data_IF_794644860250
#
_entry.id   IF_794644860250
#
_cell.length_a   1.000
_cell.length_b   1.000
_cell.length_c   1.000
_cell.angle_alpha   90.00
_cell.angle_beta   90.00
_cell.angle_gamma   90.00
#
_symmetry.space_group_name_H-M   'P 1'
#
loop_
_entity.id
_entity.type
_entity.pdbx_description
1 polymer ?
#
# COMPACT_ATOMS: atom_id res chain seq x y z
N UNK A 1 2.57 1.73 -4.43
CA UNK A 1 3.92 2.23 -4.98
C UNK A 1 3.61 3.83 -3.88
N UNK A 2 2.74 4.03 -3.89
CA UNK A 2 2.72 5.32 -3.02
C UNK A 2 3.22 5.69 -1.40
N UNK A 3 2.36 4.45 -0.69
CA UNK A 3 3.57 4.41 0.48
C UNK A 3 4.89 3.87 0.35
N UNK A 4 5.33 3.37 -0.52
CA UNK A 4 6.70 2.72 -0.82
C UNK A 4 7.29 3.75 -1.30
N UNK A 5 7.48 5.59 -1.37
CA UNK A 5 8.26 6.21 -2.23
C UNK A 5 8.04 6.00 -3.00
N UNK A 6 7.35 5.96 -4.25
CA UNK A 6 7.39 5.35 -5.48
C UNK A 6 7.98 3.65 -6.44
N UNK A 7 8.25 3.17 -5.12
CA UNK A 7 8.65 2.20 -5.63
C UNK A 7 7.50 0.94 -5.90
N UNK A 8 7.52 -0.12 -6.68
CA UNK A 8 6.48 -0.99 -7.36
C UNK A 8 6.87 -2.34 -6.88
N UNK A 9 6.42 -2.83 -5.61
CA UNK A 9 6.80 -4.11 -5.28
C UNK A 9 6.47 -5.31 -5.94
N UNK A 10 6.89 -6.09 -6.30
CA UNK A 10 6.38 -7.28 -6.72
C UNK A 10 5.55 -8.08 -5.62
N UNK A 11 4.10 -8.02 -5.68
CA UNK A 11 3.41 -8.92 -5.11
C UNK A 11 3.69 -10.32 -4.95
N UNK A 12 3.25 -10.44 -3.46
CA UNK A 12 3.72 -11.94 -2.93
C UNK A 12 2.78 -12.33 -1.37
N UNK A 13 2.54 -13.94 -1.73
CA UNK A 13 1.51 -14.54 -0.85
C UNK A 13 2.07 -15.02 0.37
N UNK A 14 3.01 -15.71 -0.21
CA UNK A 14 4.04 -16.79 0.20
C UNK A 14 5.25 -15.77 0.82
N UNK A 15 5.28 -16.31 2.26
CA UNK A 15 6.75 -15.64 2.81
C UNK A 15 7.92 -16.87 2.80
N UNK A 16 7.90 -17.69 2.97
CA UNK A 16 8.49 -19.18 3.15
C UNK A 16 7.61 -20.29 3.04
N UNK A 17 8.72 -21.42 2.16
CA UNK A 17 8.38 -22.74 2.90
C UNK A 17 8.51 -23.48 4.05
N UNK A 18 8.41 -24.41 4.67
CA UNK A 18 9.06 -25.14 5.70
C UNK A 18 8.34 -26.67 5.56
N UNK A 19 9.70 -27.32 5.60
CA UNK A 19 9.23 -28.88 5.73
C UNK A 19 8.49 -29.73 7.40
N UNK A 20 8.50 -30.55 6.90
CA UNK A 20 7.49 -31.24 8.01
C UNK A 20 8.05 -31.06 9.80
N UNK A 21 9.56 -30.86 9.56
CA UNK A 21 9.96 -30.54 10.60
C UNK A 21 10.32 -29.07 11.10
N UNK A 22 9.96 -28.36 10.58
CA UNK A 22 9.75 -26.75 10.75
C UNK A 22 11.25 -26.07 9.82
N UNK A 23 11.95 -27.04 9.59
CA UNK A 23 13.05 -26.35 8.70
C UNK A 23 12.19 -25.15 7.81
N UNK A 24 13.15 -24.50 7.56
CA UNK A 24 12.94 -23.33 5.87
C UNK A 24 13.30 -24.12 4.83
N UNK A 25 12.78 -24.56 3.74
CA UNK A 25 13.32 -24.91 2.26
C UNK A 25 13.47 -23.68 1.93
N UNK A 26 12.66 -22.89 1.67
CA UNK A 26 12.43 -21.75 0.58
C UNK A 26 12.52 -20.08 1.72
N UNK A 27 13.16 -19.03 1.43
CA UNK A 27 12.81 -17.81 1.75
C UNK A 27 12.52 -17.08 0.64
N UNK A 28 11.36 -15.96 0.65
CA UNK A 28 10.95 -14.97 -0.69
C UNK A 28 11.25 -13.66 0.09
N UNK A 29 12.44 -12.74 -0.18
CA UNK A 29 12.17 -11.72 0.28
C UNK A 29 12.05 -10.39 -0.71
N UNK A 30 11.47 -9.61 -0.08
CA UNK A 30 10.34 -8.52 -0.54
C UNK A 30 11.89 -7.70 -2.19
N UNK A 31 11.16 -7.97 -3.05
CA UNK A 31 11.59 -7.52 -4.35
C UNK A 31 10.89 -6.13 -5.16
N UNK A 32 11.97 -5.58 -5.31
CA UNK A 32 11.33 -4.11 -6.39
C UNK A 32 11.36 -4.29 -7.81
N UNK A 33 10.44 -4.46 -8.43
CA UNK A 33 10.18 -4.51 -9.66
C UNK A 33 10.97 -3.23 -10.47
N UNK A 34 10.15 -2.26 -10.15
CA UNK A 34 11.01 -1.06 -10.43
C UNK A 34 10.26 0.41 -9.67
N UNK A 35 11.44 1.59 -10.06
CA UNK A 35 10.75 2.81 -9.91
C UNK A 35 9.66 3.02 -10.76
N UNK A 36 8.74 3.85 -10.32
CA UNK A 36 7.04 4.37 -10.76
C UNK A 36 6.77 5.73 -10.51
N UNK A 37 7.24 6.50 -9.53
CA UNK A 37 7.51 7.60 -9.07
C UNK A 37 8.92 7.78 -8.62
N UNK A 38 9.61 9.31 -8.66
CA UNK A 38 10.59 9.53 -7.76
C UNK A 38 10.05 9.69 -6.12
N UNK A 39 10.51 10.21 -5.17
CA UNK A 39 10.45 9.87 -4.49
C UNK A 39 9.29 11.42 -3.79
N UNK A 40 10.04 12.40 -4.46
CA UNK A 40 9.10 13.65 -3.95
C UNK A 40 7.87 14.00 -4.38
N UNK A 41 7.79 13.34 -5.18
CA UNK A 41 6.45 13.14 -6.17
C UNK A 41 5.41 12.22 -5.55
N UNK A 42 5.84 11.27 -4.66
CA UNK A 42 5.18 9.85 -3.91
C UNK A 42 4.74 10.60 -3.00
N UNK A 43 5.89 11.34 -2.10
CA UNK A 43 5.37 12.04 -0.52
C UNK A 43 4.29 12.97 -1.16
N UNK A 44 4.59 13.98 -2.10
CA UNK A 44 3.66 14.90 -2.37
C UNK A 44 2.15 14.63 -2.63
N UNK A 45 1.97 13.31 -3.16
CA UNK A 45 0.65 12.74 -3.43
C UNK A 45 0.12 11.81 -2.61
N UNK A 46 1.07 11.51 -1.42
CA UNK A 46 0.73 10.90 -0.21
C UNK A 46 -0.32 12.21 0.82
N UNK A 47 0.76 12.86 1.12
CA UNK A 47 -0.20 14.07 1.61
C UNK A 47 -1.16 14.22 1.27
N UNK A 48 -1.39 14.78 0.20
CA UNK A 48 -2.66 15.36 -0.60
C UNK A 48 -3.79 14.06 -0.24
N UNK A 49 -3.82 12.75 -0.23
CA UNK A 49 -4.27 12.02 0.25
C UNK A 49 -4.52 11.85 1.40
N UNK A 50 -3.81 12.30 2.61
CA UNK A 50 -4.13 12.26 3.98
C UNK A 50 -4.92 13.41 3.81
N UNK A 51 -4.77 14.24 3.36
CA UNK A 51 -5.85 15.90 3.76
C UNK A 51 -6.94 15.70 2.91
N UNK A 52 -7.09 14.50 1.78
CA UNK A 52 -8.52 14.28 1.78
C UNK A 52 -9.11 13.55 2.82
N UNK A 53 -8.69 12.73 3.33
CA UNK A 53 -9.33 11.95 4.68
C UNK A 53 -9.35 12.98 5.89
N UNK A 54 -8.61 14.30 5.92
CA UNK A 54 -9.19 15.12 7.33
C UNK A 54 -10.16 16.51 6.53
N UNK A 55 -10.27 16.37 5.58
CA UNK A 55 -11.46 17.60 5.36
C UNK A 55 -12.36 17.13 4.24
N UNK A 56 -12.38 15.70 3.86
CA UNK A 56 -13.23 15.08 3.25
C UNK A 56 -14.26 13.99 3.72
N UNK A 57 -14.98 13.35 2.45
CA UNK A 57 -16.17 12.14 3.05
C UNK A 57 -15.52 10.93 3.25
N UNK A 58 -14.41 10.82 3.54
CA UNK A 58 -13.26 9.55 4.34
C UNK A 58 -13.59 9.35 6.05
N UNK A 59 -14.96 10.27 6.69
CA UNK A 59 -14.78 10.19 8.23
C UNK A 59 -14.51 8.68 8.68
N UNK A 60 -15.58 8.19 8.25
CA UNK A 60 -15.26 6.61 8.37
C UNK A 60 -14.05 5.75 8.55
N UNK A 61 -12.90 6.32 8.04
CA UNK A 61 -11.25 5.33 7.94
C UNK A 61 -10.50 5.96 9.14
N UNK A 62 -11.45 6.64 9.91
CA UNK A 62 -10.26 7.62 11.09
C UNK A 62 -10.60 6.41 12.62
N UNK A 63 -9.35 5.89 12.10
CA UNK A 63 -9.00 4.91 13.51
C UNK A 63 -8.23 5.68 14.52
N UNK A 64 -8.65 6.35 15.52
CA UNK A 64 -8.17 7.35 16.04
C UNK A 64 -6.62 7.85 16.78
N UNK A 65 -5.87 6.66 16.18
CA UNK A 65 -4.32 7.02 16.34
C UNK A 65 -3.72 7.24 14.95
N UNK A 66 -4.20 6.32 13.87
CA UNK A 66 -3.76 6.09 12.71
C UNK A 66 -3.78 7.28 11.78
N UNK A 67 -3.24 8.07 11.04
CA UNK A 67 -3.12 8.59 9.55
C UNK A 67 -3.72 7.72 8.57
N UNK A 68 -5.04 7.93 8.00
CA UNK A 68 -5.29 7.27 6.73
C UNK A 68 -5.02 7.69 5.56
N UNK A 69 -4.81 7.55 4.75
CA UNK A 69 -4.51 8.13 3.20
C UNK A 69 -5.38 7.38 2.15
N UNK A 70 -6.63 7.99 1.50
CA UNK A 70 -6.98 6.96 1.03
C UNK A 70 -7.94 7.88 -0.63
N UNK A 71 -7.79 7.77 -1.48
CA UNK A 71 -8.74 7.86 -2.67
C UNK A 71 -10.15 7.35 -2.51
N UNK A 72 -11.15 7.98 -2.75
CA UNK A 72 -12.62 7.38 -2.53
C UNK A 72 -12.91 7.14 -3.69
N UNK A 73 -13.21 5.76 -4.31
CA UNK A 73 -13.76 5.63 -5.39
C UNK A 73 -15.13 4.80 -5.34
N UNK A 74 -15.62 5.79 -6.12
CA UNK A 74 -17.42 5.60 -5.88
C UNK A 74 -17.53 4.89 -7.40
N UNK A 75 -17.72 3.55 -7.68
CA UNK A 75 -18.35 2.72 -8.77
C UNK A 75 -19.70 2.56 -9.24
N UNK A 76 -20.22 3.72 -9.89
CA UNK A 76 -21.96 2.78 -10.50
C UNK A 76 -21.35 1.60 -11.76
N UNK A 77 -21.64 0.37 -10.97
CA UNK A 77 -22.76 -0.36 -11.93
C UNK A 77 -24.08 0.44 -12.13
N UNK A 78 -24.08 0.73 -13.92
CA UNK A 78 -25.17 0.60 -14.81
C UNK A 78 -25.25 -0.89 -15.25
N UNK A 79 -26.22 -1.47 -15.45
CA UNK A 79 -27.20 -2.71 -15.83
C UNK A 79 -27.49 -2.21 -17.17
#
# INVERSE_FOLDING_TARGET
>A
ALANGGLLMRPRLVRELRDADGSVTESFEPEVVRRVLDRRTAEAVGRALVDVVEDGTGTLARLGSFQVAGKSGTARFSS
#
